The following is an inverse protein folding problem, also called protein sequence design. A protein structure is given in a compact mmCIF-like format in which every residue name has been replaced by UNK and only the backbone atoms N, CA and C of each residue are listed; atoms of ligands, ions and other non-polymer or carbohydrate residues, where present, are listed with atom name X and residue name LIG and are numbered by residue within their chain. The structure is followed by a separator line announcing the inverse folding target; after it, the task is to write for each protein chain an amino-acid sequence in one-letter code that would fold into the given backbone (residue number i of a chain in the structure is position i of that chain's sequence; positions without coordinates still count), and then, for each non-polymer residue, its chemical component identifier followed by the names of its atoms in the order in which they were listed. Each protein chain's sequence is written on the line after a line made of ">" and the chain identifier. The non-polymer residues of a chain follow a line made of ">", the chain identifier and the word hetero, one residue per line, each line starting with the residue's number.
data_IF_156779716706
#
_entry.id   IF_156779716706
#
_cell.length_a   1.000
_cell.length_b   1.000
_cell.length_c   1.000
_cell.angle_alpha   90.00
_cell.angle_beta   90.00
_cell.angle_gamma   90.00
#
_symmetry.space_group_name_H-M   'P 1'
#
loop_
_entity.id
_entity.type
_entity.pdbx_description
1 polymer ?
#
# COMPACT_ATOMS: atom_id res chain seq x y z
N UNK A 1 15.13 -7.13 -9.42
CA UNK A 1 15.05 -5.88 -9.07
C UNK A 1 13.83 -5.47 -9.15
N UNK A 2 12.84 -4.44 -9.07
CA UNK A 2 11.39 -3.88 -8.90
C UNK A 2 11.31 -2.76 -10.14
N UNK A 3 10.71 -1.84 -11.08
CA UNK A 3 10.73 -0.76 -11.47
C UNK A 3 9.41 -0.51 -11.62
N UNK A 4 9.06 0.51 -10.99
CA UNK A 4 7.40 1.59 -11.28
C UNK A 4 7.72 2.15 -12.55
N UNK A 5 6.92 2.13 -13.64
CA UNK A 5 6.67 2.26 -14.92
C UNK A 5 5.14 3.17 -14.89
N UNK A 6 5.15 4.75 -15.10
CA UNK A 6 3.92 5.52 -15.17
C UNK A 6 4.41 6.74 -15.43
N UNK A 7 3.45 7.47 -16.02
CA UNK A 7 3.70 8.90 -16.44
C UNK A 7 2.23 9.55 -15.21
N UNK A 8 2.94 10.51 -14.84
CA UNK A 8 1.71 11.34 -13.60
C UNK A 8 0.73 12.44 -14.88
N UNK A 9 1.14 12.45 -15.86
CA UNK A 9 0.93 13.51 -17.22
C UNK A 9 1.12 12.53 -18.13
N UNK A 10 0.05 11.82 -18.84
CA UNK A 10 -0.05 11.24 -20.12
C UNK A 10 0.04 12.29 -21.24
N UNK A 11 1.31 13.18 -21.67
CA UNK A 11 1.42 13.90 -22.91
C UNK A 11 1.31 12.82 -24.12
N UNK A 12 2.28 11.70 -24.14
CA UNK A 12 1.46 10.36 -25.25
C UNK A 12 1.22 9.46 -25.14
N UNK A 13 -0.13 9.03 -25.33
CA UNK A 13 -0.84 7.43 -25.19
C UNK A 13 0.61 6.53 -25.55
N UNK A 14 0.83 5.40 -24.49
CA UNK A 14 1.63 4.38 -24.81
C UNK A 14 3.31 4.98 -24.47
N UNK A 15 3.80 5.82 -23.59
CA UNK A 15 5.11 6.14 -23.29
C UNK A 15 4.78 5.78 -21.81
N UNK A 16 6.01 4.66 -21.40
CA UNK A 16 6.10 4.42 -20.03
C UNK A 16 7.37 4.73 -19.95
N UNK A 17 7.54 6.04 -18.57
CA UNK A 17 8.57 6.39 -18.14
C UNK A 17 8.99 5.54 -16.79
N UNK A 18 10.16 5.41 -16.57
CA UNK A 18 10.10 4.72 -15.20
C UNK A 18 10.14 5.68 -14.14
N UNK A 19 9.23 5.78 -12.90
CA UNK A 19 9.41 6.70 -11.94
C UNK A 19 9.86 6.27 -10.87
N UNK A 20 9.98 5.14 -10.56
CA UNK A 20 10.99 4.94 -9.32
C UNK A 20 11.66 3.50 -9.25
N UNK A 21 12.58 3.12 -9.27
CA UNK A 21 13.10 1.62 -8.48
C UNK A 21 12.36 1.12 -7.24
N UNK A 22 11.95 0.45 -7.02
CA UNK A 22 11.60 -0.63 -5.86
C UNK A 22 12.70 -1.24 -4.94
N UNK A 23 13.48 -1.04 -3.78
CA UNK A 23 13.94 -2.08 -3.42
C UNK A 23 13.03 -3.36 -2.14
N UNK A 24 13.86 -3.70 -1.56
CA UNK A 24 13.59 -5.12 -0.53
C UNK A 24 13.26 -4.12 0.68
N UNK A 25 12.11 -4.20 0.90
CA UNK A 25 11.40 -3.66 1.88
C UNK A 25 10.70 -2.20 1.60
N UNK A 26 10.37 -2.09 -0.40
CA UNK A 26 9.97 -0.73 -0.58
C UNK A 26 8.23 -1.16 -0.30
N UNK A 27 7.16 -0.40 0.08
CA UNK A 27 5.97 -0.50 -0.19
C UNK A 27 5.42 0.02 -1.49
N UNK A 28 4.48 -0.15 -1.75
CA UNK A 28 3.73 0.49 -3.17
C UNK A 28 2.26 -0.09 -3.38
N UNK A 29 1.14 1.25 -3.48
CA UNK A 29 -0.25 0.82 -4.00
C UNK A 29 -0.76 1.32 -2.69
N UNK A 30 -0.31 2.19 -2.28
CA UNK A 30 -1.15 2.84 -0.56
C UNK A 30 -1.89 3.58 -1.13
N UNK A 31 -1.65 4.62 -2.61
CA UNK A 31 -2.94 5.44 -2.94
C UNK A 31 -4.45 4.70 -2.80
N UNK A 32 -4.28 3.23 -3.59
CA UNK A 32 -5.26 2.88 -3.39
C UNK A 32 -6.14 1.68 -2.43
N UNK A 33 -5.28 1.90 -1.04
CA UNK A 33 -6.04 1.79 0.08
C UNK A 33 -6.68 3.07 0.42
N UNK A 34 -5.99 4.20 0.41
CA UNK A 34 -6.98 5.86 0.64
C UNK A 34 -8.00 5.94 -0.10
N UNK A 35 -7.61 5.57 -1.52
CA UNK A 35 -8.91 5.95 -2.61
C UNK A 35 -9.18 4.69 -3.37
N UNK A 36 -9.79 3.81 -2.77
CA UNK A 36 -10.00 1.99 -3.65
C UNK A 36 -10.46 2.88 -5.12
N UNK A 37 -11.66 3.40 -5.05
CA UNK A 37 -11.87 3.56 -6.89
C UNK A 37 -11.29 4.40 -7.54
N UNK A 38 -9.64 4.85 -7.15
CA UNK A 38 -9.04 5.88 -8.10
C UNK A 38 -8.26 5.16 -9.41
N UNK A 39 -7.93 6.00 -10.07
CA UNK A 39 -7.69 5.01 -11.68
C UNK A 39 -6.31 5.00 -11.18
N UNK A 40 -5.80 3.81 -11.83
CA UNK A 40 -4.26 3.27 -11.78
C UNK A 40 -3.75 4.33 -12.49
N UNK A 41 -2.47 5.15 -11.89
CA UNK A 41 -1.64 6.34 -12.75
C UNK A 41 -0.15 5.62 -12.92
N UNK A 42 -0.05 4.47 -12.30
CA UNK A 42 1.27 3.83 -12.75
C UNK A 42 1.31 2.11 -13.07
N UNK A 43 1.90 1.41 -13.31
CA UNK A 43 1.71 0.32 -13.42
C UNK A 43 3.40 -0.47 -12.39
N UNK A 44 3.29 -1.48 -12.36
CA UNK A 44 4.73 -2.06 -11.51
C UNK A 44 5.55 -3.24 -12.32
N UNK A 45 6.39 -3.61 -12.58
CA UNK A 45 7.09 -4.75 -13.01
C UNK A 45 8.13 -4.99 -12.56
N UNK A 46 8.31 -6.20 -12.40
CA UNK A 46 9.03 -6.83 -12.06
C UNK A 46 10.32 -7.89 -13.42
N UNK A 47 11.23 -7.34 -13.23
CA UNK A 47 12.25 -7.73 -14.08
C UNK A 47 13.02 -8.98 -13.96
N UNK A 48 12.88 -9.45 -12.30
CA UNK A 48 13.73 -10.64 -12.34
C UNK A 48 12.31 -11.44 -11.00
N UNK A 49 12.28 -12.82 -10.84
CA UNK A 49 11.51 -13.39 -10.09
C UNK A 49 11.95 -12.46 -8.67
N UNK A 50 10.39 -11.98 -8.01
CA UNK A 50 10.08 -11.37 -6.90
C UNK A 50 9.49 -11.83 -5.70
N UNK A 51 9.62 -12.03 -4.37
CA UNK A 51 8.42 -12.14 -3.35
C UNK A 51 7.75 -11.28 -3.10
N UNK A 52 6.96 -11.11 -3.17
CA UNK A 52 5.32 -9.81 -2.79
C UNK A 52 4.84 -10.60 -2.04
N UNK A 53 4.83 -9.80 -0.89
CA UNK A 53 4.10 -9.50 0.45
C UNK A 53 2.60 -8.57 -0.10
N UNK A 54 0.92 -9.21 -0.41
CA UNK A 54 0.31 -8.26 -0.36
C UNK A 54 -0.69 -8.37 0.72
N UNK A 55 -1.40 -7.43 0.89
CA UNK A 55 -2.34 -6.72 1.54
C UNK A 55 -3.46 -6.47 0.93
N UNK A 56 -4.38 -7.40 0.74
CA UNK A 56 -5.67 -6.31 0.38
C UNK A 56 -6.48 -5.19 0.43
N UNK A 57 -7.34 -4.61 0.23
CA UNK A 57 -8.00 -2.67 0.61
C UNK A 57 -9.47 -3.59 1.81
N UNK A 58 -9.33 -4.81 1.34
CA UNK A 58 -10.55 -5.08 2.64
C UNK A 58 -9.26 -6.03 3.93
N UNK A 59 -8.85 -6.68 3.89
CA UNK A 59 -8.39 -6.94 5.17
C UNK A 59 -7.30 -5.44 5.75
N UNK A 60 -6.70 -4.31 5.11
CA UNK A 60 -6.35 -3.41 5.74
C UNK A 60 -7.34 -2.80 6.24
N UNK A 61 -8.71 -2.48 5.86
CA UNK A 61 -9.93 -1.85 6.57
C UNK A 61 -10.32 -2.74 7.70
N UNK A 62 -10.01 -3.90 7.39
CA UNK A 62 -10.79 -5.08 8.54
C UNK A 62 -9.67 -4.65 10.09
N UNK A 63 -8.51 -4.83 9.74
CA UNK A 63 -7.23 -4.55 10.38
C UNK A 63 -6.99 -2.71 11.19
N UNK A 64 -7.84 -1.73 10.56
CA UNK A 64 -7.66 -0.83 11.01
C UNK A 64 -8.86 -0.56 11.90
N UNK A 65 -9.95 -1.28 11.44
CA UNK A 65 -11.31 -0.87 12.44
C UNK A 65 -11.26 -2.00 13.60
N UNK A 66 -10.43 -2.94 13.05
CA UNK A 66 -9.58 -4.20 14.53
C UNK A 66 -9.23 -3.11 15.59
N UNK A 67 -8.06 -2.12 15.06
CA UNK A 67 -7.73 -1.44 16.01
C UNK A 67 -7.63 -0.55 16.38
N UNK A 68 -8.94 -0.14 16.43
CA UNK A 68 -9.71 0.99 16.69
C UNK A 68 -11.10 0.84 17.97
N UNK A 69 -11.18 -0.42 17.72
CA UNK A 69 -11.79 -0.91 18.97
C UNK A 69 -10.70 -0.85 20.24
N UNK A 70 -9.70 -1.35 19.98
CA UNK A 70 -8.85 -1.76 21.48
C UNK A 70 -8.40 -0.28 21.97
N UNK A 71 -8.72 1.00 21.23
CA UNK A 71 -8.59 2.17 21.73
C UNK A 71 -9.75 1.95 23.09
N UNK A 72 -10.85 1.39 23.18
CA UNK A 72 -11.53 1.06 24.80
C UNK A 72 -10.39 0.09 25.70
N UNK A 73 -9.46 0.50 26.50
CA UNK A 73 -8.47 -0.02 27.04
C UNK A 73 -9.94 0.22 28.01
N UNK A 74 -10.19 -0.73 28.98
CA UNK A 74 -11.02 -0.59 30.05
C UNK A 74 -10.58 0.00 31.21
N UNK A 75 -10.89 1.24 31.80
CA UNK A 75 -10.38 1.76 32.88
C UNK A 75 -10.11 0.84 34.20
N UNK A 76 -9.34 -0.05 34.38
CA UNK A 76 -9.82 -0.66 35.51
C UNK A 76 -8.36 -1.77 35.51
N UNK A 77 -7.40 -1.02 35.62
CA UNK A 77 -6.40 -1.93 36.32
C UNK A 77 -5.84 -1.37 37.94
N UNK A 78 -6.92 -1.86 38.50
CA UNK A 78 -6.39 -1.43 40.09
C UNK A 78 -5.23 -2.45 40.40
N UNK A 79 -4.30 -1.56 40.68
CA UNK A 79 -2.65 -2.19 41.53
C UNK A 79 -3.59 -2.33 42.35
N UNK A 80 -3.59 -3.54 43.40
CA UNK A 80 -3.82 -3.83 44.46
C UNK A 80 -2.11 -3.64 45.56
N UNK A 81 -2.54 -2.88 46.09
CA UNK A 81 -1.12 -2.70 47.04
C UNK A 81 -0.83 -4.02 48.23
#
# INVERSE_FOLDING_TARGET
>A
MIKLNGSPCIEERGRFDTLRIIRNGDAFGDESMSHPNSERTYSVITLENSILLSVSSVEYISLLLSTRDDEQAPEHILFLR
#
